data_IF_731357284162
#
_entry.id   IF_731357284162
#
_cell.length_a   1.000
_cell.length_b   1.000
_cell.length_c   1.000
_cell.angle_alpha   90.00
_cell.angle_beta   90.00
_cell.angle_gamma   90.00
#
_symmetry.space_group_name_H-M   'P 1'
#
loop_
_entity.id
_entity.type
_entity.pdbx_description
1 polymer ?
#
# COMPACT_ATOMS: atom_id res chain seq x y z
N UNK A 1 10.19 6.53 -0.56
CA UNK A 1 9.17 7.04 0.19
C UNK A 1 8.84 6.88 1.25
N UNK A 2 9.32 5.46 2.04
CA UNK A 2 8.86 5.36 3.49
C UNK A 2 8.94 6.56 4.23
N UNK A 3 10.06 7.55 4.30
CA UNK A 3 10.38 8.67 5.25
C UNK A 3 9.15 9.08 4.97
N UNK A 4 8.91 9.53 3.55
CA UNK A 4 7.96 10.94 3.20
C UNK A 4 6.47 9.80 3.62
N UNK A 5 6.34 8.93 3.71
CA UNK A 5 4.64 8.33 4.23
C UNK A 5 5.07 8.23 5.68
N UNK A 6 5.94 8.33 6.07
CA UNK A 6 5.90 8.53 7.91
C UNK A 6 5.84 9.79 8.68
N UNK A 7 6.52 10.75 7.48
CA UNK A 7 6.25 12.30 7.70
C UNK A 7 4.53 12.89 7.64
N UNK A 8 4.11 11.80 6.75
CA UNK A 8 2.76 12.39 6.34
C UNK A 8 1.98 11.78 7.39
N UNK A 9 2.01 10.65 7.78
CA UNK A 9 0.89 10.06 8.87
C UNK A 9 1.30 10.97 10.39
N UNK A 10 2.41 11.80 10.31
CA UNK A 10 2.64 12.16 11.95
C UNK A 10 1.90 13.27 11.33
N UNK A 11 2.04 14.51 10.01
CA UNK A 11 0.85 15.48 9.90
C UNK A 11 -0.54 14.87 9.74
N UNK A 12 -0.74 14.16 9.53
CA UNK A 12 -2.57 13.45 9.78
C UNK A 12 -2.92 13.63 10.89
N UNK A 13 -1.78 12.67 12.08
CA UNK A 13 -2.08 12.29 13.33
C UNK A 13 -2.43 13.84 14.28
N UNK A 14 -1.26 14.86 13.60
CA UNK A 14 -0.98 16.25 14.58
C UNK A 14 -2.67 17.12 14.33
N UNK A 15 -2.83 16.49 12.74
CA UNK A 15 -4.52 17.02 12.36
C UNK A 15 -5.27 16.69 13.34
N UNK A 16 -5.22 15.55 13.98
CA UNK A 16 -6.24 14.63 14.87
C UNK A 16 -6.94 13.54 13.91
N UNK A 17 -6.21 13.24 12.84
CA UNK A 17 -6.63 11.94 11.89
C UNK A 17 -6.33 10.94 13.28
N UNK A 18 -7.11 9.86 13.02
CA UNK A 18 -6.49 8.66 13.37
C UNK A 18 -5.77 7.38 11.75
N UNK A 19 -4.40 7.42 12.21
CA UNK A 19 -3.71 6.51 11.06
C UNK A 19 -3.19 5.77 11.20
N UNK A 20 -3.68 4.30 10.64
CA UNK A 20 -3.05 3.25 10.25
C UNK A 20 -2.42 3.02 9.02
N UNK A 21 -0.73 2.28 9.54
CA UNK A 21 -0.27 2.23 8.26
C UNK A 21 0.12 0.98 8.12
N UNK A 22 -0.07 0.90 6.49
CA UNK A 22 -0.21 -0.96 6.36
C UNK A 22 1.58 -0.66 4.96
N UNK A 23 2.66 -1.35 5.31
CA UNK A 23 3.53 -1.86 5.05
C UNK A 23 3.64 -2.58 3.70
N UNK A 24 4.33 -2.54 2.53
CA UNK A 24 4.38 -3.63 1.33
C UNK A 24 5.71 -3.84 2.06
N UNK A 25 6.69 -3.52 2.36
CA UNK A 25 7.72 -4.14 3.03
C UNK A 25 7.98 -4.85 4.43
N UNK A 26 6.34 -4.91 4.63
CA UNK A 26 6.55 -6.01 6.19
C UNK A 26 7.94 -7.40 6.37
N UNK A 27 8.66 -7.41 7.58
CA UNK A 27 8.92 -8.31 7.69
C UNK A 27 8.70 -9.79 7.27
N UNK A 28 9.13 -10.56 7.06
CA UNK A 28 8.66 -11.94 6.46
C UNK A 28 8.29 -12.65 8.25
N UNK A 29 6.99 -13.43 7.98
CA UNK A 29 6.13 -14.05 8.99
C UNK A 29 5.56 -15.05 8.43
N UNK A 30 6.13 -16.43 8.50
CA UNK A 30 7.19 -16.74 9.21
C UNK A 30 8.51 -16.20 8.67
N UNK A 31 9.75 -15.91 9.84
CA UNK A 31 10.87 -15.40 9.63
C UNK A 31 11.74 -16.48 8.52
N UNK A 32 11.59 -17.67 8.86
CA UNK A 32 12.81 -18.66 7.96
C UNK A 32 12.05 -18.92 5.89
N UNK A 33 10.76 -18.11 6.11
CA UNK A 33 10.93 -18.08 4.57
C UNK A 33 11.45 -16.87 3.36
N UNK A 34 11.73 -16.00 4.02
CA UNK A 34 13.26 -15.77 3.49
C UNK A 34 13.98 -16.21 3.17
N UNK A 35 14.75 -17.98 3.84
CA UNK A 35 15.17 -18.19 2.44
C UNK A 35 14.99 -18.91 1.66
N UNK A 36 13.81 -18.99 1.15
CA UNK A 36 13.21 -19.91 -0.43
C UNK A 36 13.11 -19.08 -1.39
N UNK A 37 14.69 -18.80 -2.21
CA UNK A 37 13.87 -17.91 -3.27
C UNK A 37 12.85 -18.22 -4.46
N UNK A 38 12.72 -17.30 -5.06
CA UNK A 38 11.38 -17.41 -5.78
C UNK A 38 10.38 -17.48 -5.11
N UNK A 39 9.62 -17.71 -3.88
CA UNK A 39 8.19 -17.85 -3.50
C UNK A 39 7.92 -16.01 -2.36
N UNK A 40 9.34 -15.71 -2.44
CA UNK A 40 8.94 -14.65 -1.36
C UNK A 40 7.86 -13.78 -1.45
N UNK A 41 8.14 -13.78 -3.11
CA UNK A 41 7.10 -12.58 -3.65
C UNK A 41 5.38 -12.68 -3.10
N UNK A 42 5.57 -13.72 -3.51
CA UNK A 42 4.13 -14.45 -2.73
C UNK A 42 3.58 -13.96 -1.23
N UNK A 43 4.60 -14.75 -0.59
CA UNK A 43 4.36 -14.72 0.74
C UNK A 43 4.93 -12.88 1.18
N UNK A 44 5.04 -12.22 0.31
CA UNK A 44 4.94 -10.55 0.85
C UNK A 44 3.58 -10.13 0.38
N UNK A 45 3.23 -10.72 -0.79
CA UNK A 45 2.03 -9.96 -1.29
C UNK A 45 0.90 -10.31 -0.68
N UNK A 46 0.51 -11.73 0.15
CA UNK A 46 -0.78 -12.38 0.22
C UNK A 46 -1.01 -12.00 1.52
N UNK A 47 0.19 -11.57 2.44
CA UNK A 47 0.12 -10.78 4.18
C UNK A 47 -0.92 -9.48 3.77
N UNK A 48 0.24 -8.74 2.46
CA UNK A 48 -0.25 -7.42 2.00
C UNK A 48 -1.46 -7.24 2.08
N UNK A 49 -2.34 -7.99 1.36
CA UNK A 49 -3.14 -7.99 0.52
C UNK A 49 -4.62 -8.70 2.03
N UNK A 50 -4.09 -9.38 2.51
CA UNK A 50 -5.03 -9.82 3.87
C UNK A 50 -4.96 -8.41 4.46
N UNK A 51 -4.10 -8.04 5.18
CA UNK A 51 -3.72 -6.55 5.82
C UNK A 51 -4.79 -5.34 5.04
N UNK A 52 -4.66 -5.11 3.71
CA UNK A 52 -5.69 -4.25 3.12
C UNK A 52 -6.68 -4.77 3.38
N UNK A 53 -7.01 -5.46 3.47
CA UNK A 53 -8.73 -5.79 3.72
C UNK A 53 -9.08 -6.07 4.96
N UNK A 54 -8.27 -6.22 5.89
CA UNK A 54 -8.89 -5.78 7.18
C UNK A 54 -9.02 -4.25 7.64
N UNK A 55 -7.64 -3.51 7.16
CA UNK A 55 -7.77 -2.45 7.48
C UNK A 55 -8.64 -1.47 6.65
N UNK A 56 -9.34 -1.72 5.70
CA UNK A 56 -10.58 -1.48 5.04
C UNK A 56 -11.79 -1.55 5.83
N UNK A 57 -11.70 -2.71 6.73
CA UNK A 57 -13.28 -2.71 7.45
C UNK A 57 -13.03 -1.76 8.64
N UNK A 58 -12.05 -1.08 8.62
CA UNK A 58 -11.42 -0.27 9.89
C UNK A 58 -11.16 1.21 10.17
N UNK A 59 -11.10 1.81 8.50
CA UNK A 59 -10.96 3.29 8.10
C UNK A 59 -12.16 3.44 6.93
N UNK A 60 -12.23 5.26 6.61
CA UNK A 60 -13.07 5.22 5.62
C UNK A 60 -12.13 6.16 4.58
N UNK A 61 -10.79 5.98 4.73
CA UNK A 61 -10.29 6.69 3.31
C UNK A 61 -8.96 5.67 3.26
N UNK A 62 -8.22 5.66 2.13
CA UNK A 62 -7.39 4.86 1.49
C UNK A 62 -5.90 5.94 0.75
N UNK A 63 -4.83 6.25 1.93
CA UNK A 63 -3.92 7.46 1.13
C UNK A 63 -2.80 6.77 0.57
N UNK A 64 -3.01 5.87 -0.90
CA UNK A 64 -1.96 5.03 -1.03
C UNK A 64 -0.52 5.62 -1.84
N UNK A 65 0.37 5.16 -1.09
CA UNK A 65 1.41 6.35 -2.12
C UNK A 65 1.42 5.23 -3.29
N UNK A 66 2.25 5.57 -4.42
CA UNK A 66 2.65 4.87 -5.60
C UNK A 66 3.33 5.53 -6.44
N UNK A 67 3.99 4.35 -7.40
CA UNK A 67 4.84 5.47 -8.29
C UNK A 67 4.55 4.18 -9.73
N UNK A 68 5.13 4.21 -10.41
CA UNK A 68 5.40 3.79 -11.90
C UNK A 68 5.47 1.92 -11.86
N UNK A 69 5.21 1.51 -12.58
CA UNK A 69 5.70 -0.13 -13.26
C UNK A 69 4.63 -0.83 -12.48
N UNK A 70 5.97 -2.05 -12.06
CA UNK A 70 5.16 -3.70 -11.40
C UNK A 70 4.88 -3.19 -9.98
N UNK A 71 5.26 -2.18 -9.24
CA UNK A 71 4.77 -2.06 -7.80
C UNK A 71 3.47 -0.91 -7.69
N UNK A 72 3.42 -0.51 -8.79
CA UNK A 72 1.66 -0.04 -9.31
C UNK A 72 0.49 -1.58 -9.16
N UNK A 73 0.78 -2.11 -10.06
CA UNK A 73 0.23 -3.49 -10.16
C UNK A 73 0.02 -4.36 -8.96
N UNK A 74 1.48 -4.54 -8.23
CA UNK A 74 1.13 -5.48 -7.50
C UNK A 74 0.67 -4.84 -6.16
N UNK A 75 0.76 -3.70 -5.99
CA UNK A 75 0.57 -3.13 -4.74
C UNK A 75 -1.00 -1.43 -4.35
N UNK A 76 -0.49 -0.51 -5.60
CA UNK A 76 -1.62 0.30 -5.98
C UNK A 76 -2.34 -0.23 -6.45
N UNK A 77 -2.62 -1.06 -7.72
CA UNK A 77 -4.14 -1.37 -7.88
C UNK A 77 -5.07 -2.62 -7.02
N UNK A 78 -4.19 -3.31 -6.44
CA UNK A 78 -4.92 -3.75 -5.55
C UNK A 78 -5.95 -3.37 -4.49
N UNK A 79 -5.11 -2.23 -3.59
CA UNK A 79 -5.04 -1.36 -2.72
C UNK A 79 -6.55 -0.57 -3.45
N UNK A 80 -6.77 0.26 -4.29
CA UNK A 80 -7.65 0.82 -4.71
C UNK A 80 -9.08 0.13 -5.53
N UNK A 81 -8.81 -1.31 -5.54
CA UNK A 81 -10.09 -2.11 -6.00
C UNK A 81 -10.53 -2.59 -4.26
N UNK A 82 -9.38 -2.99 -3.39
CA UNK A 82 -10.24 -3.39 -2.17
C UNK A 82 -10.67 -2.51 -1.69
N UNK A 83 -10.10 -1.14 -2.10
CA UNK A 83 -11.08 0.03 -1.27
C UNK A 83 -12.06 0.51 -2.11
N UNK A 84 -12.63 0.24 -3.49
CA UNK A 84 -13.77 0.09 -3.88
C UNK A 84 -14.54 -0.85 -3.51
N UNK A 85 -13.79 -1.74 -3.31
CA UNK A 85 -15.15 -3.03 -2.68
C UNK A 85 -15.39 -3.04 -1.64
N UNK A 86 -15.03 -2.10 -0.83
CA UNK A 86 -15.40 -2.20 0.81
C UNK A 86 -16.10 -0.69 0.60
N UNK A 87 -15.93 0.02 -0.36
CA UNK A 87 -16.60 1.27 0.27
C UNK A 87 -15.74 2.56 0.55
N UNK A 88 -14.54 2.19 0.65
CA UNK A 88 -13.50 3.35 1.14
C UNK A 88 -13.17 4.49 0.18
N UNK A 89 -13.14 5.36 0.67
CA UNK A 89 -12.75 6.25 -0.42
C UNK A 89 -10.97 6.27 -0.56
N UNK A 90 -10.44 6.32 -1.70
CA UNK A 90 -8.58 6.55 -2.31
C UNK A 90 -8.47 7.44 -3.09
N UNK A 91 -7.82 8.08 -2.25
CA UNK A 91 -6.51 9.36 -2.91
C UNK A 91 -5.39 8.59 -3.11
N UNK A 92 -4.58 8.65 -4.15
CA UNK A 92 -3.28 8.51 -5.28
C UNK A 92 -2.66 9.37 -5.05
N UNK A 93 -1.57 9.35 -4.13
CA UNK A 93 -0.06 10.29 -4.62
C UNK A 93 0.93 9.45 -5.22
N UNK A 94 0.62 10.15 -6.05
CA UNK A 94 1.40 9.54 -7.18
C UNK A 94 3.38 9.74 -7.26
N UNK A 95 4.20 9.21 -7.07
CA UNK A 95 5.50 9.59 -7.15
C UNK A 95 6.56 9.41 -8.45
N UNK A 96 6.55 8.82 -9.20
CA UNK A 96 6.95 8.51 -10.14
C UNK A 96 6.77 8.99 -10.74
N UNK A 97 8.19 9.63 -11.69
CA UNK A 97 8.29 11.21 -12.26
C UNK A 97 7.69 10.63 -13.91
N UNK A 98 7.63 9.44 -14.87
CA UNK A 98 6.40 9.43 -15.57
C UNK A 98 4.70 9.30 -15.51
N UNK A 99 4.20 10.05 -14.68
CA UNK A 99 2.88 9.73 -14.51
C UNK A 99 2.14 10.04 -15.72
N UNK A 100 2.60 11.17 -16.94
CA UNK A 100 1.63 10.50 -18.46
C UNK A 100 1.74 9.92 -18.75
N UNK A 101 2.65 9.43 -19.30
CA UNK A 101 3.56 8.21 -20.11
C UNK A 101 2.66 6.70 -19.43
N UNK A 102 2.48 6.62 -18.41
CA UNK A 102 2.59 5.11 -17.87
C UNK A 102 0.96 5.29 -17.01
N UNK A 103 -0.18 6.53 -17.35
CA UNK A 103 -1.35 6.50 -17.27
C UNK A 103 -2.20 6.33 -18.52
N UNK A 104 -1.21 6.54 -19.98
CA UNK A 104 -1.48 7.41 -21.27
C UNK A 104 -1.38 5.87 -22.34
N UNK A 105 -1.93 4.81 -21.39
CA UNK A 105 -1.72 3.66 -21.56
C UNK A 105 -2.64 2.67 -20.85
#
# INVERSE_FOLDING_TARGET
MANQTRQLAGLLRTAGADVSLVQINAPYRPAWVGRLQGIRALFRLFPYIWQLWHTAGKVRLFHIMANSGWSWHLFAAPAIWIGWLRGVSVIVNYRGGEAEEFFSR
#
